data_IF_111597625706
#
_entry.id   IF_111597625706
#
_cell.length_a   1.000
_cell.length_b   1.000
_cell.length_c   1.000
_cell.angle_alpha   90.00
_cell.angle_beta   90.00
_cell.angle_gamma   90.00
#
_symmetry.space_group_name_H-M   'P 1'
#
loop_
_entity.id
_entity.type
_entity.pdbx_description
1 polymer ?
#
# COMPACT_ATOMS: atom_id res chain seq x y z
N UNK A 1 48.86 27.28 -29.66
CA UNK A 1 48.16 25.96 -29.62
C UNK A 1 47.09 25.79 -29.50
N UNK A 2 46.37 26.13 -30.78
CA UNK A 2 44.97 26.15 -31.19
C UNK A 2 44.58 24.69 -31.82
N UNK A 3 43.20 24.45 -30.63
CA UNK A 3 43.05 23.20 -31.17
C UNK A 3 41.46 23.75 -31.89
N UNK A 4 41.71 22.78 -32.87
CA UNK A 4 40.29 22.51 -34.08
C UNK A 4 39.87 21.48 -33.52
N UNK A 5 38.14 22.07 -34.27
CA UNK A 5 37.02 21.10 -33.23
C UNK A 5 36.36 20.13 -34.46
N UNK A 6 36.47 18.71 -33.54
CA UNK A 6 36.32 17.92 -34.18
C UNK A 6 34.83 17.60 -33.63
N UNK A 7 33.73 18.58 -34.53
CA UNK A 7 32.53 18.49 -35.06
C UNK A 7 31.87 17.98 -36.11
N UNK A 8 32.15 17.93 -37.32
CA UNK A 8 31.29 18.01 -38.40
C UNK A 8 30.83 16.40 -38.11
N UNK A 9 31.65 15.34 -37.91
CA UNK A 9 31.55 14.13 -38.33
C UNK A 9 30.23 13.23 -37.62
N UNK A 10 29.64 14.13 -36.23
CA UNK A 10 28.79 13.85 -35.75
C UNK A 10 27.31 14.22 -36.41
N UNK A 11 27.64 15.56 -36.97
CA UNK A 11 26.32 16.13 -37.94
C UNK A 11 25.95 15.17 -38.97
N UNK A 12 26.49 14.62 -39.65
CA UNK A 12 26.42 13.51 -40.58
C UNK A 12 25.84 12.52 -40.22
N UNK A 13 26.26 11.52 -39.21
CA UNK A 13 25.31 10.95 -38.57
C UNK A 13 24.31 10.65 -38.38
N UNK A 14 23.97 12.37 -37.51
CA UNK A 14 23.23 12.57 -37.23
C UNK A 14 21.98 12.73 -38.30
N UNK A 15 21.88 13.04 -39.15
CA UNK A 15 21.29 13.37 -40.57
C UNK A 15 21.12 12.01 -40.96
N UNK A 16 22.04 11.43 -41.58
CA UNK A 16 21.90 9.84 -41.54
C UNK A 16 20.97 9.29 -40.83
N UNK A 17 21.05 9.40 -39.88
CA UNK A 17 19.76 8.33 -38.88
C UNK A 17 18.48 8.98 -39.08
N UNK A 18 18.64 10.19 -39.31
CA UNK A 18 17.05 11.19 -39.23
C UNK A 18 16.46 10.92 -41.33
N UNK A 19 17.28 10.50 -42.45
CA UNK A 19 16.80 10.30 -43.23
C UNK A 19 16.46 8.63 -43.65
N UNK A 20 17.89 8.00 -43.01
CA UNK A 20 17.72 6.63 -43.33
C UNK A 20 16.03 5.87 -43.04
N UNK A 21 15.02 6.22 -42.34
CA UNK A 21 13.88 6.27 -41.77
C UNK A 21 13.02 6.45 -42.94
N UNK A 22 12.88 7.42 -43.58
CA UNK A 22 12.43 8.49 -44.42
C UNK A 22 12.09 7.29 -45.85
N UNK A 23 13.89 7.37 -46.14
CA UNK A 23 14.10 6.40 -47.38
C UNK A 23 13.95 4.83 -47.42
N UNK A 24 14.13 4.40 -46.21
CA UNK A 24 13.74 3.08 -46.13
C UNK A 24 11.71 2.67 -46.67
N UNK A 25 11.41 3.67 -45.46
CA UNK A 25 9.71 4.04 -45.95
C UNK A 25 9.28 4.15 -47.22
N UNK A 26 9.68 4.77 -47.88
CA UNK A 26 9.52 5.41 -49.44
C UNK A 26 9.84 4.13 -49.87
N UNK A 27 11.03 3.86 -50.02
CA UNK A 27 11.63 2.49 -50.59
C UNK A 27 10.42 1.04 -50.68
N UNK A 28 9.75 1.09 -48.76
CA UNK A 28 8.65 0.17 -49.09
C UNK A 28 7.74 0.69 -49.94
N UNK A 29 7.11 1.17 -49.26
CA UNK A 29 5.98 1.75 -50.51
C UNK A 29 5.90 2.07 -51.95
N UNK A 30 6.86 1.66 -52.26
CA UNK A 30 7.49 1.65 -54.02
C UNK A 30 7.55 0.61 -54.40
N UNK A 31 8.48 -0.34 -53.70
CA UNK A 31 8.92 -1.54 -53.88
C UNK A 31 7.45 -2.56 -53.76
N UNK A 32 6.81 -2.35 -53.02
CA UNK A 32 5.91 -3.77 -52.67
C UNK A 32 4.66 -3.60 -53.66
N UNK A 33 4.39 -2.51 -53.93
CA UNK A 33 3.46 -2.26 -55.55
C UNK A 33 4.20 -2.64 -56.79
N UNK A 34 5.26 -2.28 -57.16
CA UNK A 34 6.69 -2.65 -57.86
C UNK A 34 6.28 -4.66 -57.93
N UNK A 35 6.54 -5.19 -56.92
CA UNK A 35 6.45 -6.44 -56.66
C UNK A 35 5.50 -7.44 -57.11
N UNK A 36 3.88 -6.51 -56.48
CA UNK A 36 2.68 -6.84 -56.44
C UNK A 36 2.63 -7.02 -58.49
N UNK A 37 2.79 -6.16 -58.82
CA UNK A 37 2.71 -5.55 -60.43
C UNK A 37 3.27 -6.98 -61.20
N UNK A 38 4.97 -7.17 -60.90
CA UNK A 38 5.36 -7.67 -61.67
C UNK A 38 5.08 -9.39 -61.50
N UNK A 39 4.74 -9.75 -60.29
CA UNK A 39 4.15 -10.61 -59.74
C UNK A 39 2.99 -11.51 -60.64
N UNK A 40 1.84 -10.28 -60.89
CA UNK A 40 0.70 -10.63 -61.37
C UNK A 40 0.95 -10.71 -62.78
N UNK A 41 1.56 -9.90 -63.49
CA UNK A 41 2.00 -10.32 -64.90
C UNK A 41 2.96 -11.25 -65.33
N UNK A 42 3.71 -11.29 -64.31
CA UNK A 42 4.88 -12.71 -64.63
C UNK A 42 3.44 -13.79 -64.70
N UNK A 43 2.78 -14.24 -63.73
CA UNK A 43 1.92 -15.02 -63.60
C UNK A 43 0.98 -15.82 -64.66
N UNK A 44 0.19 -14.10 -65.09
CA UNK A 44 -1.01 -14.20 -66.27
C UNK A 44 -0.31 -13.97 -67.35
N UNK A 45 0.04 -14.74 -68.28
CA UNK A 45 0.38 -13.96 -69.65
C UNK A 45 -0.46 -14.13 -70.64
N UNK A 46 -1.86 -13.99 -70.09
CA UNK A 46 -2.86 -13.87 -71.26
C UNK A 46 -3.62 -12.18 -70.65
N UNK A 47 -2.84 -11.51 -69.67
CA UNK A 47 -3.59 -10.08 -69.90
C UNK A 47 -3.22 -9.03 -71.10
N UNK A 48 -4.30 -8.84 -71.32
CA UNK A 48 -4.44 -7.89 -72.29
C UNK A 48 -3.58 -6.37 -71.66
N UNK A 49 -3.36 -5.73 -72.42
CA UNK A 49 -2.15 -4.27 -72.53
C UNK A 49 -3.40 -2.99 -71.59
N UNK A 50 -4.66 -3.63 -72.33
CA UNK A 50 -5.39 -2.63 -71.19
C UNK A 50 -5.59 -3.32 -69.23
N UNK A 51 -5.70 -4.58 -70.04
CA UNK A 51 -5.86 -5.06 -68.12
C UNK A 51 -4.69 -4.51 -67.35
N UNK A 52 -3.38 -5.14 -68.02
CA UNK A 52 -2.41 -4.49 -66.83
C UNK A 52 -2.30 -3.13 -66.62
N UNK A 53 -2.63 -2.40 -67.49
CA UNK A 53 -2.37 -0.46 -67.57
C UNK A 53 -3.66 -0.44 -66.08
N UNK A 54 -4.73 -0.97 -66.07
CA UNK A 54 -6.18 -0.95 -65.01
C UNK A 54 -5.54 -1.97 -63.49
N UNK A 55 -4.99 -3.00 -63.84
CA UNK A 55 -4.13 -3.52 -62.85
C UNK A 55 -3.00 -2.75 -61.86
N UNK A 56 -2.31 -2.28 -62.69
CA UNK A 56 -1.39 -1.95 -61.83
C UNK A 56 -1.43 -0.05 -61.50
N UNK A 57 -2.64 0.44 -62.09
CA UNK A 57 -3.00 1.61 -61.77
C UNK A 57 -4.05 1.34 -60.46
N UNK A 58 -4.68 0.35 -60.05
CA UNK A 58 -5.67 0.54 -59.27
C UNK A 58 -4.70 0.08 -58.15
N UNK A 59 -3.50 -0.79 -58.42
CA UNK A 59 -2.69 -1.40 -56.83
C UNK A 59 -1.79 -0.52 -56.50
N UNK A 60 -1.11 0.83 -57.46
CA UNK A 60 -0.51 2.28 -57.09
C UNK A 60 -1.67 3.04 -56.47
N UNK A 61 -3.04 3.18 -56.71
CA UNK A 61 -3.86 3.77 -55.86
C UNK A 61 -4.17 3.64 -54.53
N UNK A 62 -4.23 2.42 -54.30
CA UNK A 62 -4.33 1.64 -52.92
C UNK A 62 -3.39 2.20 -52.09
N UNK A 63 -2.07 1.71 -52.36
CA UNK A 63 -0.82 2.13 -51.75
C UNK A 63 -0.63 4.03 -51.37
N UNK A 64 -1.27 4.63 -52.45
CA UNK A 64 -1.15 5.80 -52.17
C UNK A 64 -1.96 5.88 -50.53
N UNK A 65 -3.37 5.16 -51.19
CA UNK A 65 -4.29 5.53 -49.93
C UNK A 65 -4.13 5.33 -48.85
N UNK A 66 -3.72 4.03 -48.80
CA UNK A 66 -3.16 3.80 -47.26
C UNK A 66 -1.75 4.18 -46.95
N UNK A 67 -1.04 5.24 -47.86
CA UNK A 67 0.00 5.57 -47.23
C UNK A 67 -0.51 7.22 -47.13
N UNK A 68 -1.30 7.93 -47.64
CA UNK A 68 -2.33 8.93 -47.48
C UNK A 68 -3.28 8.84 -46.01
N UNK A 69 -3.80 7.59 -45.59
CA UNK A 69 -4.48 7.32 -44.58
C UNK A 69 -3.97 6.92 -43.11
N UNK A 70 -2.35 6.47 -43.24
CA UNK A 70 -1.17 6.67 -42.01
C UNK A 70 -0.61 8.01 -41.48
N UNK A 71 -0.67 8.69 -43.41
CA UNK A 71 -0.20 10.41 -42.82
C UNK A 71 -1.28 11.29 -42.19
N UNK A 72 -2.16 10.52 -41.90
CA UNK A 72 -3.79 11.69 -41.17
C UNK A 72 -3.55 11.18 -39.84
N UNK A 73 -2.41 10.87 -39.20
CA UNK A 73 -2.47 10.43 -37.49
C UNK A 73 -2.84 11.81 -37.08
N UNK A 74 -4.16 11.42 -36.28
CA UNK A 74 -5.33 12.69 -35.62
C UNK A 74 -4.39 13.34 -34.91
N UNK A 75 -4.57 14.41 -34.63
CA UNK A 75 -3.85 15.75 -33.66
C UNK A 75 -3.80 15.28 -32.53
N UNK A 76 -2.22 15.83 -31.96
CA UNK A 76 -2.27 15.52 -30.62
C UNK A 76 -3.06 16.62 -29.93
N UNK A 77 -3.89 15.75 -28.64
CA UNK A 77 -4.79 16.31 -27.51
C UNK A 77 -4.20 17.22 -26.94
N UNK A 78 -5.00 18.13 -27.41
CA UNK A 78 -4.50 19.80 -25.84
C UNK A 78 -5.68 19.58 -25.08
N UNK A 79 -4.97 20.13 -23.60
CA UNK A 79 -6.10 20.00 -22.69
C UNK A 79 -5.99 21.21 -22.16
N UNK A 80 -6.94 21.96 -21.84
CA UNK A 80 -7.19 23.48 -20.93
C UNK A 80 -7.87 22.69 -20.09
N UNK A 81 -7.75 23.54 -18.69
CA UNK A 81 -8.16 23.14 -17.87
C UNK A 81 -8.67 25.19 -16.79
N UNK A 82 -10.28 25.12 -17.49
CA UNK A 82 -10.83 26.37 -16.65
C UNK A 82 -10.79 26.65 -15.23
N UNK A 83 -11.40 25.58 -14.76
CA UNK A 83 -11.75 25.73 -13.13
C UNK A 83 -11.57 23.91 -12.76
N UNK A 84 -10.92 24.02 -11.68
CA UNK A 84 -10.10 24.81 -10.50
C UNK A 84 -9.03 25.44 -11.48
N UNK A 85 -8.11 26.61 -10.54
CA UNK A 85 -6.71 26.87 -10.69
C UNK A 85 -5.96 25.66 -10.22
N UNK A 86 -4.45 25.81 -10.80
CA UNK A 86 -3.87 24.45 -9.94
C UNK A 86 -3.39 24.84 -8.39
N UNK A 87 -2.93 24.48 -7.68
CA UNK A 87 -3.19 24.69 -6.08
C UNK A 87 -4.19 25.72 -5.40
N UNK A 88 -5.50 25.03 -6.02
CA UNK A 88 -6.70 25.65 -5.94
C UNK A 88 -7.26 24.95 -4.11
N UNK A 89 -7.35 25.88 -2.57
CA UNK A 89 -8.13 25.41 -1.62
C UNK A 89 -9.82 25.54 -1.80
N UNK A 90 -10.31 24.33 -1.01
CA UNK A 90 -11.31 24.53 -0.93
C UNK A 90 -12.16 23.85 0.30
N UNK A 91 -13.09 24.12 0.81
CA UNK A 91 -14.02 23.11 2.15
C UNK A 91 -14.79 22.19 2.05
N UNK A 92 -15.30 22.38 0.72
CA UNK A 92 -15.56 21.32 -0.63
C UNK A 92 -14.86 19.99 0.04
N UNK A 93 -15.86 18.95 0.11
CA UNK A 93 -15.71 17.54 -0.36
C UNK A 93 -15.42 16.49 -1.86
N UNK A 94 -15.85 17.70 -2.61
CA UNK A 94 -15.76 17.55 -4.11
C UNK A 94 -15.26 19.08 -4.59
N UNK A 95 -15.10 19.24 -6.01
CA UNK A 95 -14.75 20.03 -6.65
C UNK A 95 -15.27 19.76 -8.38
N UNK A 96 -15.58 21.12 -8.68
CA UNK A 96 -16.25 20.84 -10.02
C UNK A 96 -14.75 20.99 -10.77
N UNK A 97 -14.29 20.04 -12.01
CA UNK A 97 -13.32 20.63 -12.91
C UNK A 97 -14.03 20.40 -14.22
N UNK A 98 -13.76 21.83 -14.96
CA UNK A 98 -13.83 22.12 -15.76
C UNK A 98 -12.78 22.18 -17.34
N UNK A 99 -13.13 22.24 -18.38
CA UNK A 99 -12.07 22.12 -19.26
C UNK A 99 -12.48 22.07 -20.75
N UNK A 100 -11.40 22.41 -21.43
CA UNK A 100 -11.99 22.14 -22.94
C UNK A 100 -10.36 20.92 -23.28
N UNK A 101 -10.61 19.99 -24.52
CA UNK A 101 -9.82 19.57 -25.02
C UNK A 101 -9.84 19.67 -26.66
N UNK A 102 -8.85 19.49 -27.27
CA UNK A 102 -9.18 19.62 -28.66
C UNK A 102 -8.13 18.32 -29.43
N UNK A 103 -8.76 17.36 -30.20
CA UNK A 103 -10.06 17.74 -30.52
C UNK A 103 -10.87 17.13 -29.87
N UNK A 104 -12.28 17.50 -30.10
CA UNK A 104 -13.22 17.35 -29.07
C UNK A 104 -13.52 15.85 -29.27
N UNK A 105 -13.15 14.56 -30.55
CA UNK A 105 -13.59 13.43 -29.91
C UNK A 105 -12.41 12.93 -29.55
N UNK A 106 -11.53 13.69 -28.84
CA UNK A 106 -10.60 12.73 -27.75
C UNK A 106 -11.18 12.40 -26.70
N UNK A 107 -10.87 11.02 -25.91
CA UNK A 107 -10.66 10.36 -25.35
C UNK A 107 -10.22 10.98 -23.55
N UNK A 108 -10.97 11.25 -22.71
CA UNK A 108 -10.52 11.84 -21.62
C UNK A 108 -10.42 11.22 -20.16
N UNK A 109 -10.03 11.22 -19.74
CA UNK A 109 -9.90 10.51 -18.01
C UNK A 109 -9.97 11.57 -17.19
N UNK A 110 -10.08 11.65 -15.86
CA UNK A 110 -9.34 12.23 -14.88
C UNK A 110 -9.50 11.01 -13.59
N UNK A 111 -8.06 10.86 -13.13
CA UNK A 111 -7.85 9.95 -11.80
C UNK A 111 -8.12 8.69 -12.54
N UNK A 112 -8.01 8.04 -13.78
CA UNK A 112 -8.25 6.89 -14.53
C UNK A 112 -9.94 6.64 -14.86
N UNK A 113 -10.85 7.64 -14.36
CA UNK A 113 -12.24 7.87 -14.69
C UNK A 113 -12.34 8.55 -15.60
N UNK A 114 -12.94 7.75 -16.81
CA UNK A 114 -13.55 8.16 -18.30
C UNK A 114 -14.50 9.48 -18.12
N UNK A 115 -14.16 10.70 -19.16
CA UNK A 115 -15.30 11.82 -18.99
C UNK A 115 -16.03 12.44 -19.92
N UNK A 116 -16.88 12.27 -20.04
CA UNK A 116 -17.87 13.02 -21.37
C UNK A 116 -17.33 14.00 -21.94
N UNK A 117 -16.77 14.38 -23.13
CA UNK A 117 -16.39 15.31 -23.73
C UNK A 117 -18.05 15.90 -24.40
N UNK A 118 -18.42 16.72 -24.60
CA UNK A 118 -19.45 17.59 -25.60
C UNK A 118 -18.76 17.81 -27.13
N UNK A 119 -19.80 18.20 -27.86
CA UNK A 119 -18.84 18.18 -29.38
C UNK A 119 -18.21 18.95 -29.28
N UNK A 120 -18.13 20.38 -28.53
CA UNK A 120 -17.04 21.55 -28.82
C UNK A 120 -15.99 21.15 -27.86
N UNK A 121 -15.53 20.26 -27.21
CA UNK A 121 -14.30 19.58 -26.45
C UNK A 121 -14.18 19.99 -25.24
N UNK A 122 -15.85 20.73 -24.64
CA UNK A 122 -15.88 21.07 -23.60
C UNK A 122 -16.10 19.63 -22.45
N UNK A 123 -15.52 19.85 -20.96
CA UNK A 123 -16.08 19.20 -20.25
C UNK A 123 -16.02 19.16 -18.49
N UNK A 124 -16.98 19.16 -17.78
CA UNK A 124 -17.22 19.22 -16.70
C UNK A 124 -17.57 17.91 -15.66
N UNK A 125 -16.60 17.82 -14.90
CA UNK A 125 -16.96 16.43 -13.72
C UNK A 125 -16.72 17.24 -12.23
N UNK A 126 -17.20 16.57 -11.48
CA UNK A 126 -17.43 16.63 -9.69
C UNK A 126 -16.33 15.49 -9.55
N UNK A 127 -15.32 15.95 -8.66
CA UNK A 127 -14.14 14.58 -8.52
C UNK A 127 -14.32 15.36 -6.77
N UNK A 128 -14.22 13.64 -5.85
CA UNK A 128 -14.85 13.63 -4.55
C UNK A 128 -13.05 14.55 -3.93
N UNK A 129 -12.77 15.15 -2.97
CA UNK A 129 -11.69 15.13 -2.37
C UNK A 129 -11.49 14.85 -1.19
N UNK A 130 -10.51 14.07 -0.81
CA UNK A 130 -9.75 13.52 0.28
C UNK A 130 -9.16 14.73 1.34
N UNK A 131 -9.09 14.83 2.67
CA UNK A 131 -8.38 16.24 3.55
C UNK A 131 -7.10 16.65 3.07
N UNK A 132 -6.57 17.84 2.77
CA UNK A 132 -5.14 18.03 2.25
C UNK A 132 -4.91 17.91 0.77
N UNK A 133 -4.07 17.55 0.47
CA UNK A 133 -3.64 17.83 -0.87
C UNK A 133 -4.15 16.59 -1.84
N UNK A 134 -4.31 17.30 -2.87
CA UNK A 134 -5.09 15.91 -3.60
C UNK A 134 -4.26 16.50 -5.25
N UNK A 135 -3.86 15.47 -5.91
CA UNK A 135 -3.33 15.81 -7.78
C UNK A 135 -3.99 14.88 -8.30
N UNK A 136 -5.20 15.70 -9.17
CA UNK A 136 -5.93 15.13 -10.46
C UNK A 136 -4.86 15.04 -11.73
N UNK A 137 -4.91 13.88 -11.85
CA UNK A 137 -3.88 13.60 -13.15
C UNK A 137 -5.56 13.74 -14.14
N UNK A 138 -5.07 13.98 -15.27
CA UNK A 138 -6.30 14.47 -16.40
C UNK A 138 -5.13 13.83 -17.58
N UNK A 139 -5.67 12.94 -18.48
CA UNK A 139 -4.99 12.56 -19.74
C UNK A 139 -5.94 12.74 -21.15
N UNK A 140 -5.85 12.83 -21.70
CA UNK A 140 -6.50 12.61 -23.41
C UNK A 140 -5.49 12.39 -24.41
N UNK A 141 -6.19 11.38 -24.60
CA UNK A 141 -5.95 10.13 -25.88
C UNK A 141 -6.71 10.56 -26.98
N UNK A 142 -6.02 10.99 -28.55
CA UNK A 142 -6.58 11.01 -29.70
C UNK A 142 -5.88 9.84 -30.44
N UNK A 143 -6.39 8.92 -30.77
CA UNK A 143 -5.97 7.97 -31.75
C UNK A 143 -4.37 7.11 -30.81
N UNK A 144 -3.32 7.47 -31.70
CA UNK A 144 -1.78 6.88 -31.23
C UNK A 144 -1.34 7.97 -29.90
N UNK A 145 -1.99 9.28 -29.86
CA UNK A 145 -1.52 10.40 -29.29
C UNK A 145 -1.63 10.03 -28.08
N UNK A 146 -1.12 11.07 -26.98
CA UNK A 146 -1.47 11.13 -25.94
C UNK A 146 -0.91 12.19 -24.86
N UNK A 147 -1.37 12.90 -24.23
CA UNK A 147 -1.63 14.20 -23.50
C UNK A 147 -1.99 13.40 -21.94
N UNK A 148 -0.84 13.97 -20.66
CA UNK A 148 -0.79 14.25 -19.39
C UNK A 148 -0.55 15.60 -18.68
N UNK A 149 -1.62 16.20 -17.90
CA UNK A 149 -1.71 17.38 -17.07
C UNK A 149 -2.41 17.20 -15.72
N UNK A 150 -1.52 17.80 -14.89
CA UNK A 150 -1.84 17.72 -13.29
C UNK A 150 -1.87 18.51 -12.94
N UNK A 151 -3.60 18.45 -11.92
CA UNK A 151 -3.69 19.99 -11.02
C UNK A 151 -3.69 19.49 -9.50
N UNK A 152 -3.35 20.72 -8.89
CA UNK A 152 -3.81 20.52 -7.50
C UNK A 152 -4.77 20.97 -6.96
N UNK A 153 -5.40 20.84 -5.75
CA UNK A 153 -5.85 21.13 -5.08
C UNK A 153 -6.24 20.44 -3.53
N UNK A 154 -6.55 21.43 -3.11
CA UNK A 154 -6.32 21.35 -1.39
C UNK A 154 -7.27 21.58 -0.75
N UNK A 155 -8.12 20.25 -0.40
CA UNK A 155 -9.32 20.36 0.59
C UNK A 155 -8.64 20.72 1.80
N UNK A 156 -9.35 21.89 3.01
CA UNK A 156 -9.25 22.42 3.85
C UNK A 156 -10.40 21.63 5.16
N UNK A 157 -10.49 21.65 5.78
CA UNK A 157 -11.58 21.49 7.24
C UNK A 157 -12.29 23.03 7.11
N UNK A 158 -14.03 22.62 7.40
CA UNK A 158 -14.15 23.48 7.57
C UNK A 158 -14.03 23.80 9.84
N UNK A 159 -14.56 24.68 10.16
CA UNK A 159 -14.33 25.24 11.25
C UNK A 159 -15.19 23.90 12.12
N UNK A 160 -16.25 23.94 12.13
CA UNK A 160 -17.42 23.13 12.58
C UNK A 160 -16.64 20.99 12.45
N UNK A 161 -16.06 21.16 11.15
CA UNK A 161 -15.09 19.51 11.32
C UNK A 161 -14.14 20.00 12.50
N UNK A 162 -13.55 21.03 12.26
CA UNK A 162 -12.35 20.74 13.72
C UNK A 162 -13.14 20.94 14.57
N UNK A 163 -13.80 21.63 14.79
CA UNK A 163 -14.67 21.67 16.56
C UNK A 163 -14.74 20.45 16.86
N UNK A 164 -15.81 19.47 15.95
CA UNK A 164 -16.08 18.26 16.09
C UNK A 164 -14.70 17.04 16.12
N UNK A 165 -13.81 17.09 15.50
CA UNK A 165 -12.62 16.08 15.58
C UNK A 165 -11.98 16.66 17.11
N UNK A 166 -11.81 17.94 17.05
CA UNK A 166 -11.43 18.28 18.80
C UNK A 166 -12.20 17.73 19.80
N UNK A 167 -13.18 17.61 19.87
CA UNK A 167 -14.51 17.50 20.82
C UNK A 167 -14.24 15.40 20.72
N UNK A 168 -14.45 15.07 19.53
CA UNK A 168 -14.06 13.37 19.29
C UNK A 168 -12.76 12.97 20.03
N UNK A 169 -11.65 14.00 19.99
CA UNK A 169 -10.35 13.71 20.51
C UNK A 169 -10.24 13.72 22.06
N UNK A 170 -11.15 14.97 22.47
CA UNK A 170 -11.31 15.37 24.23
C UNK A 170 -11.71 14.01 24.77
N UNK A 171 -13.16 13.54 24.13
CA UNK A 171 -13.86 12.91 24.45
C UNK A 171 -13.04 11.23 24.53
N UNK A 172 -12.17 11.13 23.40
CA UNK A 172 -11.45 9.85 23.40
C UNK A 172 -10.37 9.94 24.79
N UNK A 173 -9.92 11.08 24.68
CA UNK A 173 -8.44 11.02 26.04
C UNK A 173 -9.62 11.29 27.30
N UNK A 174 -10.82 11.72 27.53
CA UNK A 174 -11.45 11.69 28.64
C UNK A 174 -11.99 9.74 29.01
N UNK A 175 -12.25 8.86 27.99
CA UNK A 175 -12.76 8.11 28.22
C UNK A 175 -11.70 6.98 28.62
N UNK A 176 -10.17 6.88 28.03
CA UNK A 176 -9.06 6.85 28.07
C UNK A 176 -8.78 7.06 29.77
N UNK A 177 -8.60 8.04 29.95
CA UNK A 177 -8.41 8.35 31.78
C UNK A 177 -9.15 8.12 32.76
N UNK A 178 -10.48 7.75 32.48
CA UNK A 178 -11.53 7.14 33.04
C UNK A 178 -11.34 5.58 33.46
N UNK A 179 -11.16 5.14 32.07
CA UNK A 179 -11.20 3.57 32.28
C UNK A 179 -9.24 3.12 33.44
N UNK A 180 -8.47 4.11 32.43
CA UNK A 180 -6.82 3.80 33.17
C UNK A 180 -7.26 3.65 34.88
N UNK A 181 -8.27 5.23 35.19
CA UNK A 181 -8.30 5.35 37.06
C UNK A 181 -9.16 4.26 37.52
N UNK A 182 -10.43 3.40 36.36
CA UNK A 182 -11.09 2.61 36.88
C UNK A 182 -10.31 1.27 37.43
N UNK A 183 -9.31 1.14 36.45
CA UNK A 183 -8.15 -0.08 36.42
C UNK A 183 -6.97 0.12 37.67
N UNK A 184 -6.37 1.70 37.61
CA UNK A 184 -5.89 1.35 38.69
C UNK A 184 -6.70 1.33 40.42
N UNK A 185 -7.66 2.23 40.40
CA UNK A 185 -8.63 1.90 41.63
C UNK A 185 -8.89 0.35 41.88
N UNK A 186 -9.27 -0.23 40.97
CA UNK A 186 -9.35 -2.42 41.07
C UNK A 186 -8.16 -2.73 41.87
N UNK A 187 -7.19 -1.88 41.18
CA UNK A 187 -6.05 -2.66 41.39
C UNK A 187 -5.48 -1.96 42.86
N UNK A 188 -5.40 -0.79 43.27
CA UNK A 188 -5.19 -0.45 44.65
C UNK A 188 -6.20 -1.16 45.91
N UNK A 189 -7.45 -1.81 45.61
CA UNK A 189 -8.90 -1.88 45.80
C UNK A 189 -8.06 -3.58 46.41
N UNK A 190 -7.64 -4.13 45.28
CA UNK A 190 -6.91 -5.51 45.44
C UNK A 190 -5.69 -5.19 46.42
N UNK A 191 -4.89 -4.77 46.01
CA UNK A 191 -3.73 -4.57 47.08
C UNK A 191 -4.14 -4.05 48.09
N UNK A 192 -5.40 -3.85 48.53
CA UNK A 192 -5.73 -3.44 49.88
C UNK A 192 -5.80 -4.70 51.15
N UNK A 193 -6.29 -6.30 49.93
CA UNK A 193 -6.57 -7.26 50.38
C UNK A 193 -5.90 -7.67 51.03
N UNK A 194 -5.90 -8.87 51.91
CA UNK A 194 -4.72 -9.72 52.32
C UNK A 194 -4.10 -10.64 50.97
N UNK A 195 -4.38 -11.19 50.26
CA UNK A 195 -4.00 -11.83 49.25
C UNK A 195 -3.20 -10.56 48.14
N UNK A 196 -3.52 -9.22 48.08
CA UNK A 196 -3.25 -8.57 46.97
C UNK A 196 -2.20 -7.88 47.94
N UNK A 197 -1.90 -7.94 49.29
CA UNK A 197 -0.49 -7.62 49.97
C UNK A 197 0.60 -8.63 49.58
N UNK A 198 0.14 -9.77 49.60
CA UNK A 198 1.20 -10.67 49.49
C UNK A 198 1.26 -10.61 47.73
N UNK A 199 0.79 -10.62 47.41
CA UNK A 199 1.29 -10.52 45.53
C UNK A 199 1.83 -9.11 45.31
N UNK A 200 1.63 -8.42 45.83
CA UNK A 200 2.49 -6.96 46.09
C UNK A 200 4.03 -7.16 46.71
N UNK A 201 4.15 -7.93 47.13
CA UNK A 201 5.62 -8.66 47.91
C UNK A 201 6.04 -9.09 46.74
N UNK A 202 5.13 -10.49 46.20
CA UNK A 202 6.00 -11.20 45.39
C UNK A 202 5.39 -11.32 44.03
N UNK A 203 5.76 -10.57 42.98
CA UNK A 203 5.02 -10.32 41.98
C UNK A 203 5.12 -11.49 40.69
N UNK A 204 6.15 -12.31 41.47
CA UNK A 204 6.56 -13.64 40.69
C UNK A 204 5.31 -14.61 40.70
N UNK A 205 4.40 -14.47 41.70
CA UNK A 205 3.29 -15.07 42.11
C UNK A 205 2.13 -15.02 41.53
N UNK A 206 1.20 -15.77 41.42
CA UNK A 206 -0.46 -15.66 40.48
C UNK A 206 -0.80 -14.89 41.49
N UNK A 207 -2.20 -14.29 41.03
CA UNK A 207 -3.02 -13.86 41.79
C UNK A 207 -4.46 -15.01 42.51
N UNK A 208 -3.71 -16.43 42.13
CA UNK A 208 -4.60 -17.52 42.85
C UNK A 208 -3.95 -17.87 43.52
N UNK A 209 -1.98 -17.79 44.09
CA UNK A 209 -1.25 -18.61 44.38
C UNK A 209 -1.14 -17.77 46.01
N UNK A 210 -1.76 -16.59 45.74
CA UNK A 210 -1.50 -15.23 46.62
C UNK A 210 -2.65 -15.60 46.99
N UNK A 211 -3.87 -15.92 46.64
CA UNK A 211 -5.01 -16.20 47.28
C UNK A 211 -4.99 -17.73 48.08
N UNK A 212 -4.47 -18.16 47.47
CA UNK A 212 -4.45 -19.90 48.37
C UNK A 212 -3.50 -19.43 49.59
N UNK A 213 -2.51 -18.56 49.52
CA UNK A 213 -1.22 -18.32 50.61
C UNK A 213 -2.00 -17.40 51.77
N UNK A 214 -3.04 -16.24 51.67
CA UNK A 214 -4.31 -15.81 52.09
C UNK A 214 -5.17 -16.44 53.06
N UNK A 215 -5.39 -17.92 52.39
CA UNK A 215 -6.09 -18.82 53.23
C UNK A 215 -5.29 -20.01 53.84
N UNK A 216 -4.11 -19.61 53.90
CA UNK A 216 -3.44 -20.26 54.18
C UNK A 216 -3.16 -21.32 53.83
N UNK A 217 -3.74 -22.20 52.27
CA UNK A 217 -4.00 -23.46 51.85
C UNK A 217 -2.21 -23.99 51.71
N UNK A 218 -2.26 -25.22 51.58
CA UNK A 218 -1.42 -26.08 51.60
C UNK A 218 -1.40 -26.92 50.10
N UNK A 219 -1.12 -26.84 48.88
CA UNK A 219 -1.31 -27.91 47.80
C UNK A 219 -0.30 -28.39 46.97
N UNK A 220 -0.07 -29.38 46.40
CA UNK A 220 0.58 -30.09 45.29
C UNK A 220 0.81 -28.69 44.25
N UNK A 221 2.39 -28.57 44.11
CA UNK A 221 2.50 -27.61 42.65
C UNK A 221 3.17 -26.30 43.27
N UNK A 222 2.87 -26.05 44.86
CA UNK A 222 3.35 -24.78 45.85
C UNK A 222 4.90 -24.68 45.47
N UNK A 223 5.17 -23.41 45.52
CA UNK A 223 6.65 -22.99 45.73
C UNK A 223 7.62 -23.58 47.32
N UNK A 224 9.02 -23.74 47.13
CA UNK A 224 9.33 -23.36 48.43
C UNK A 224 9.25 -22.59 49.23
N UNK A 225 9.52 -21.18 48.52
CA UNK A 225 9.16 -19.83 49.27
C UNK A 225 8.06 -19.49 49.69
N UNK A 226 6.75 -20.01 49.00
CA UNK A 226 5.22 -20.29 49.31
C UNK A 226 5.47 -20.88 50.85
N UNK A 227 5.81 -21.98 50.76
CA UNK A 227 6.06 -22.81 52.01
C UNK A 227 6.67 -22.11 53.36
N UNK A 228 7.88 -21.57 52.82
CA UNK A 228 8.67 -20.52 53.88
C UNK A 228 7.70 -19.37 54.23
N UNK A 229 7.14 -18.52 53.54
CA UNK A 229 6.24 -17.51 53.65
C UNK A 229 4.98 -17.71 54.54
N UNK A 230 4.46 -19.35 54.55
CA UNK A 230 3.16 -19.87 55.43
C UNK A 230 3.71 -20.44 56.72
N UNK A 231 4.96 -21.18 56.88
CA UNK A 231 5.45 -21.68 57.64
C UNK A 231 6.87 -20.83 58.75
N UNK A 232 7.76 -20.32 57.85
CA UNK A 232 8.78 -20.00 58.13
C UNK A 232 9.79 -21.05 57.74
N UNK A 233 11.45 -20.86 58.18
CA UNK A 233 12.28 -22.36 57.52
C UNK A 233 11.66 -23.49 58.07
N UNK A 234 12.20 -24.55 57.80
CA UNK A 234 12.04 -25.52 57.86
C UNK A 234 12.60 -25.76 58.46
N UNK A 235 12.64 -27.26 60.02
CA UNK A 235 13.94 -27.23 61.30
C UNK A 235 14.45 -28.23 60.16
N UNK A 236 14.08 -29.14 59.16
CA UNK A 236 15.05 -29.93 58.45
C UNK A 236 15.37 -29.92 57.22
N UNK A 237 16.50 -30.25 56.95
CA UNK A 237 16.07 -30.16 55.23
C UNK A 237 17.21 -31.47 54.59
N UNK A 238 16.73 -32.51 54.52
CA UNK A 238 17.66 -33.53 54.14
C UNK A 238 17.68 -33.72 52.62
N UNK A 239 18.54 -34.02 52.20
CA UNK A 239 18.71 -34.72 50.77
C UNK A 239 18.47 -36.61 51.01
N UNK A 240 17.63 -37.12 50.12
CA UNK A 240 17.54 -38.32 50.14
C UNK A 240 17.83 -38.91 48.57
N UNK A 241 18.37 -39.99 48.54
CA UNK A 241 18.88 -40.94 47.58
C UNK A 241 18.03 -42.05 47.31
N UNK A 242 16.88 -42.27 47.44
CA UNK A 242 15.83 -42.72 47.13
C UNK A 242 15.41 -42.82 45.99
N UNK A 243 15.55 -43.28 45.30
CA UNK A 243 15.09 -43.39 43.76
C UNK A 243 16.32 -42.93 42.42
N UNK A 244 16.13 -42.67 40.91
CA UNK A 244 16.76 -41.87 40.16
C UNK A 244 16.71 -40.10 40.51
N UNK A 245 17.91 -39.99 40.56
CA UNK A 245 18.08 -38.30 41.46
C UNK A 245 18.16 -37.97 42.75
N UNK A 246 18.65 -37.19 43.10
CA UNK A 246 18.49 -36.62 44.44
C UNK A 246 17.01 -35.85 44.89
N UNK A 247 16.35 -36.10 45.94
CA UNK A 247 15.05 -35.37 46.43
C UNK A 247 15.37 -34.65 47.43
N UNK A 248 14.60 -33.30 47.91
CA UNK A 248 15.09 -33.08 49.04
C UNK A 248 13.54 -33.16 49.72
N UNK A 249 13.49 -33.71 51.10
CA UNK A 249 12.69 -33.27 51.94
C UNK A 249 13.16 -32.39 52.96
N UNK A 250 11.93 -31.62 52.75
CA UNK A 250 11.72 -29.97 53.78
C UNK A 250 10.38 -30.62 55.40
N UNK A 251 10.84 -30.40 55.90
CA UNK A 251 10.34 -30.57 57.40
C UNK A 251 9.90 -29.78 58.52
N UNK A 252 8.82 -29.51 58.74
CA UNK A 252 8.40 -28.41 60.21
C UNK A 252 7.39 -29.53 60.74
N UNK A 253 7.93 -29.63 62.24
CA UNK A 253 7.51 -30.80 63.08
C UNK A 253 6.77 -29.88 63.61
N UNK A 254 5.93 -29.16 64.26
CA UNK A 254 5.19 -27.92 64.22
C UNK A 254 3.51 -28.72 64.15
N UNK A 255 3.71 -28.93 62.45
CA UNK A 255 2.66 -28.76 60.74
C UNK A 255 2.15 -29.87 60.74
N UNK A 256 1.12 -29.76 60.68
CA UNK A 256 0.50 -30.88 59.58
C UNK A 256 -0.47 -30.25 58.16
N UNK A 257 -0.16 -31.13 57.30
CA UNK A 257 1.38 -32.32 57.03
C UNK A 257 2.34 -31.47 56.90
N UNK A 258 3.61 -32.45 57.20
CA UNK A 258 4.66 -31.91 58.38
C UNK A 258 6.20 -31.98 57.18
N UNK A 259 5.96 -32.82 56.48
CA UNK A 259 7.07 -32.58 55.55
C UNK A 259 6.89 -32.90 54.00
N UNK A 260 7.63 -31.81 53.07
CA UNK A 260 6.79 -31.82 51.70
C UNK A 260 8.27 -32.36 51.21
N UNK A 261 7.92 -32.97 49.86
CA UNK A 261 8.70 -33.91 49.19
C UNK A 261 9.19 -32.83 47.63
N UNK A 262 10.34 -32.65 47.23
CA UNK A 262 11.06 -32.09 46.11
C UNK A 262 11.33 -32.84 44.95
N UNK A 263 11.51 -33.35 43.82
CA UNK A 263 11.65 -35.00 43.67
C UNK A 263 12.54 -34.56 42.31
N UNK A 264 12.88 -33.49 41.78
CA UNK A 264 13.53 -33.09 40.72
C UNK A 264 14.59 -31.50 40.98
N UNK A 265 14.43 -31.19 42.26
CA UNK A 265 15.32 -29.72 42.55
C UNK A 265 14.59 -28.77 41.71
N UNK A 266 13.24 -28.63 41.74
CA UNK A 266 12.72 -27.11 41.12
C UNK A 266 12.65 -26.41 41.65
N UNK A 267 12.68 -26.68 43.07
CA UNK A 267 12.08 -25.95 44.39
C UNK A 267 10.16 -25.83 44.30
N UNK A 268 9.59 -26.84 43.61
CA UNK A 268 7.93 -27.04 43.78
C UNK A 268 7.93 -28.24 44.22
N UNK A 269 7.11 -28.63 44.94
CA UNK A 269 6.50 -29.67 46.29
C UNK A 269 6.00 -30.44 45.17
N UNK A 270 6.32 -31.73 44.97
CA UNK A 270 5.39 -32.73 44.47
C UNK A 270 4.45 -34.22 45.48
N UNK A 271 5.06 -33.61 46.66
CA UNK A 271 3.97 -34.49 47.71
C UNK A 271 4.35 -33.93 49.14
N UNK A 272 3.62 -34.32 50.05
CA UNK A 272 3.85 -34.03 51.52
C UNK A 272 3.24 -35.06 52.28
N UNK A 273 3.51 -35.55 53.54
CA UNK A 273 3.16 -36.19 54.84
C UNK A 273 2.77 -35.57 56.00
#
# INVERSE_FOLDING_TARGET
MENAPKSSSKIFKIIGYAILPVVVIAAWYLAIPAIIIWYLYKKNKKFSAKTKLITSTIVSIVFILLGAMSMYGGKAPVITISEPANNFSIQANRVLVKGNVNPSDSKLTINYLPIEVDKNGYFAREIPLKNGDNVLNIVAENGDKMVSTNISVKRIFTLDEIAQKEEEERLAKEAEARVKAEAEAELQAYYATPAGIICKSHPEWSEKECEALADRKIWIGMTYDMLVYLRGKPNSINPSNYGRGTQYQYCWHDYKPSCFYDRNEDDIMDAYN
#
